data_IF_071820397603
#
_entry.id   IF_071820397603
#
_cell.length_a   1.000
_cell.length_b   1.000
_cell.length_c   1.000
_cell.angle_alpha   90.00
_cell.angle_beta   90.00
_cell.angle_gamma   90.00
#
_symmetry.space_group_name_H-M   'P 1'
#
loop_
_entity.id
_entity.type
_entity.pdbx_description
1 polymer ?
#
# COMPACT_ATOMS: atom_id res chain seq x y z
N UNK A 1 -8.01 29.02 24.25
CA UNK A 1 -8.00 29.54 23.06
C UNK A 1 -10.03 29.86 23.07
N UNK A 2 -10.29 30.95 22.09
CA UNK A 2 -11.95 31.17 22.64
C UNK A 2 -12.59 30.65 21.65
N UNK A 3 -12.72 29.54 21.17
CA UNK A 3 -13.67 28.80 20.28
C UNK A 3 -15.04 28.45 20.91
N UNK A 4 -16.07 28.34 20.01
CA UNK A 4 -17.10 27.99 20.81
C UNK A 4 -17.54 26.47 20.19
N UNK A 5 -17.95 25.47 21.09
CA UNK A 5 -18.54 24.47 20.67
C UNK A 5 -19.26 24.43 19.53
N UNK A 6 -19.69 23.75 18.14
CA UNK A 6 -20.40 23.26 17.65
C UNK A 6 -21.17 22.29 17.59
N UNK A 7 -21.49 21.49 18.14
CA UNK A 7 -21.35 20.24 18.28
C UNK A 7 -21.26 19.23 19.89
N UNK A 8 -21.82 18.35 20.33
CA UNK A 8 -20.99 17.48 21.37
C UNK A 8 -21.46 15.98 20.54
N UNK A 9 -20.57 15.10 21.10
CA UNK A 9 -20.21 13.85 20.61
C UNK A 9 -19.82 12.86 21.55
N UNK A 10 -20.65 11.74 21.75
CA UNK A 10 -19.88 10.64 22.83
C UNK A 10 -19.30 9.79 22.06
N UNK A 11 -18.39 9.08 22.95
CA UNK A 11 -17.37 8.44 22.39
C UNK A 11 -16.95 7.20 23.19
N UNK A 12 -16.75 5.95 22.55
CA UNK A 12 -15.52 5.24 23.46
C UNK A 12 -14.45 4.95 22.92
N UNK A 13 -13.57 5.24 23.65
CA UNK A 13 -11.82 4.30 22.67
C UNK A 13 -12.00 3.01 23.12
N UNK A 14 -11.67 2.09 22.53
CA UNK A 14 -10.28 1.67 22.58
C UNK A 14 -9.04 1.37 22.22
N UNK A 15 -8.25 0.49 23.54
CA UNK A 15 -6.68 1.20 23.31
C UNK A 15 -6.27 -0.33 22.79
N UNK A 16 -5.47 -0.30 23.31
CA UNK A 16 -4.38 -1.36 22.90
C UNK A 16 -4.78 -2.65 24.39
N UNK A 17 -4.73 -3.56 23.13
CA UNK A 17 -5.16 -4.21 24.46
C UNK A 17 -6.51 -4.79 24.36
N UNK A 18 -7.15 -4.26 23.25
CA UNK A 18 -8.60 -4.48 23.68
C UNK A 18 -9.27 -4.10 24.69
N UNK A 19 -8.49 -2.98 25.38
CA UNK A 19 -9.55 -2.20 26.61
C UNK A 19 -10.55 -1.20 26.37
N UNK A 20 -11.72 -1.16 26.45
CA UNK A 20 -12.61 0.04 26.07
C UNK A 20 -12.94 0.91 27.38
N UNK A 21 -12.62 1.88 26.95
CA UNK A 21 -13.45 3.16 28.04
C UNK A 21 -14.47 3.03 28.01
N UNK A 22 -15.35 3.93 29.32
CA UNK A 22 -16.41 4.46 29.35
C UNK A 22 -16.62 5.55 27.91
N UNK A 23 -18.20 5.46 27.87
CA UNK A 23 -18.17 6.60 27.10
C UNK A 23 -18.25 7.74 27.48
N UNK A 24 -18.14 8.83 26.59
CA UNK A 24 -17.40 10.48 27.77
C UNK A 24 -17.97 10.68 26.72
N UNK A 25 -18.62 12.06 26.62
CA UNK A 25 -19.01 13.23 25.86
C UNK A 25 -17.90 14.31 25.52
N UNK A 26 -17.71 14.35 24.28
CA UNK A 26 -16.95 15.58 23.85
C UNK A 26 -17.39 16.67 23.22
N UNK A 27 -16.96 17.67 23.03
CA UNK A 27 -17.92 18.94 22.20
C UNK A 27 -16.45 18.88 21.39
N UNK A 28 -17.32 18.95 20.36
CA UNK A 28 -16.60 19.34 19.16
C UNK A 28 -16.21 21.08 18.66
N UNK A 29 -15.20 21.40 17.89
CA UNK A 29 -15.06 22.40 17.49
C UNK A 29 -14.26 22.51 15.66
N UNK A 30 -14.57 23.43 15.70
CA UNK A 30 -14.12 24.07 14.22
C UNK A 30 -12.86 24.70 14.74
N UNK A 31 -11.48 24.21 13.97
CA UNK A 31 -10.39 25.18 14.52
C UNK A 31 -9.71 25.40 12.91
N UNK A 32 -9.39 26.28 12.52
CA UNK A 32 -8.69 27.08 11.48
C UNK A 32 -6.67 27.26 11.86
N UNK A 33 -6.47 26.39 10.90
CA UNK A 33 -4.77 26.36 11.16
C UNK A 33 -4.32 26.28 9.93
N UNK A 34 -3.08 27.31 9.93
CA UNK A 34 -2.16 28.38 9.52
C UNK A 34 -0.51 27.43 9.25
N UNK A 35 -0.08 27.37 8.28
CA UNK A 35 1.31 27.31 8.53
C UNK A 35 2.41 28.68 8.39
N UNK A 36 3.15 28.27 9.15
CA UNK A 36 4.27 29.30 9.98
C UNK A 36 4.00 30.54 8.85
N UNK A 37 4.68 30.12 7.84
CA UNK A 37 4.44 31.80 6.66
C UNK A 37 3.10 31.65 6.29
N UNK A 38 1.97 31.30 7.03
CA UNK A 38 0.37 31.74 6.53
C UNK A 38 0.29 31.52 4.64
N UNK A 39 1.16 31.13 3.96
CA UNK A 39 0.73 30.33 2.84
C UNK A 39 -0.18 29.80 2.31
N UNK A 40 -0.91 28.62 3.77
CA UNK A 40 -1.92 27.68 3.31
C UNK A 40 -2.74 27.62 5.04
N UNK A 41 -4.14 27.51 4.57
CA UNK A 41 -4.94 27.22 5.78
C UNK A 41 -5.93 26.66 5.33
N UNK A 42 -5.64 25.29 6.52
CA UNK A 42 -6.72 24.28 6.41
C UNK A 42 -7.66 24.48 8.08
N UNK A 43 -9.33 23.62 7.57
CA UNK A 43 -10.04 24.29 9.09
C UNK A 43 -10.18 22.56 9.24
N UNK A 44 -10.56 22.13 10.23
CA UNK A 44 -11.15 20.88 10.74
C UNK A 44 -12.04 21.05 11.76
N UNK A 45 -12.30 19.69 11.92
CA UNK A 45 -13.57 19.46 13.18
C UNK A 45 -12.24 18.96 14.33
N UNK A 46 -12.67 19.11 15.42
CA UNK A 46 -11.49 18.60 16.38
C UNK A 46 -12.30 18.29 17.70
N UNK A 47 -12.10 17.51 18.50
CA UNK A 47 -12.70 17.15 19.89
C UNK A 47 -11.82 18.00 20.98
N UNK A 48 -12.44 19.10 21.73
CA UNK A 48 -12.17 19.20 23.08
C UNK A 48 -11.68 18.04 23.82
N UNK A 49 -10.71 18.17 24.61
CA UNK A 49 -10.15 17.40 25.60
C UNK A 49 -9.21 18.61 26.85
N UNK A 50 -9.36 18.35 28.05
CA UNK A 50 -8.63 18.93 29.14
C UNK A 50 -7.18 18.52 28.67
N UNK A 51 -6.23 17.75 28.60
CA UNK A 51 -5.50 17.30 28.34
C UNK A 51 -5.73 16.15 27.10
N UNK A 52 -5.20 16.13 25.80
CA UNK A 52 -4.37 15.32 24.57
C UNK A 52 -3.28 13.81 25.39
N UNK A 53 -2.38 14.36 25.91
CA UNK A 53 -1.21 13.94 26.00
C UNK A 53 -0.63 14.13 27.01
N UNK A 54 0.57 13.48 27.64
CA UNK A 54 1.70 13.72 28.49
C UNK A 54 2.71 14.60 27.49
N UNK A 55 3.74 15.08 28.27
CA UNK A 55 4.74 15.86 27.46
C UNK A 55 5.35 14.79 26.36
N UNK A 56 5.41 15.19 24.99
CA UNK A 56 6.47 14.66 24.13
C UNK A 56 7.92 15.04 23.96
N UNK A 57 8.73 14.29 24.13
CA UNK A 57 10.30 14.91 24.24
C UNK A 57 10.31 15.37 22.80
N UNK A 58 11.10 16.60 22.71
CA UNK A 58 11.83 17.35 21.59
C UNK A 58 12.41 16.44 21.11
N UNK A 59 12.85 16.82 20.02
CA UNK A 59 13.73 15.79 18.89
C UNK A 59 15.01 16.78 19.29
N UNK A 60 16.11 15.47 19.63
CA UNK A 60 17.49 16.05 20.19
C UNK A 60 18.40 16.85 19.06
N UNK A 61 19.26 16.53 19.82
CA UNK A 61 20.43 17.63 19.06
C UNK A 61 21.23 15.99 18.31
N UNK A 62 21.05 16.06 17.14
CA UNK A 62 22.05 14.68 16.80
C UNK A 62 22.69 14.77 15.18
N UNK A 63 23.32 13.52 14.30
CA UNK A 63 23.78 14.28 13.21
C UNK A 63 22.67 13.67 12.13
N UNK A 64 21.71 14.00 12.42
CA UNK A 64 20.25 14.09 11.64
C UNK A 64 19.96 15.56 11.20
N UNK A 65 20.38 16.48 12.32
CA UNK A 65 20.55 18.15 11.75
C UNK A 65 21.38 18.56 10.60
N UNK A 66 22.30 17.78 10.24
CA UNK A 66 23.25 18.08 8.98
C UNK A 66 22.31 17.55 7.45
N UNK A 67 21.79 16.44 8.11
CA UNK A 67 20.66 15.85 6.71
C UNK A 67 19.82 16.77 6.51
N UNK A 68 18.81 17.34 7.69
CA UNK A 68 17.48 18.33 7.66
C UNK A 68 18.17 19.64 7.24
N UNK A 69 19.17 20.00 7.27
CA UNK A 69 19.59 21.33 6.71
C UNK A 69 20.17 21.51 4.84
N UNK A 70 20.91 20.02 4.95
CA UNK A 70 21.39 19.72 3.47
C UNK A 70 20.44 19.40 2.17
N UNK A 71 18.86 18.73 2.83
CA UNK A 71 17.44 18.83 2.20
C UNK A 71 16.68 20.29 2.47
N UNK A 72 16.97 21.01 3.08
CA UNK A 72 16.12 22.50 3.21
C UNK A 72 15.09 21.84 4.43
N UNK A 73 15.16 21.14 5.40
CA UNK A 73 14.02 20.67 6.10
C UNK A 73 13.86 21.94 7.43
N UNK A 74 13.39 22.41 7.84
CA UNK A 74 12.81 23.20 9.07
C UNK A 74 11.66 22.91 9.79
N UNK A 75 12.47 22.39 11.09
CA UNK A 75 11.50 22.04 11.87
C UNK A 75 11.74 23.05 13.36
N UNK A 76 10.40 23.28 13.76
CA UNK A 76 10.14 24.20 14.99
C UNK A 76 10.19 23.47 16.45
N UNK A 77 10.05 22.08 16.53
CA UNK A 77 10.65 20.76 17.77
C UNK A 77 11.52 20.18 17.96
N UNK A 78 12.75 20.93 17.98
CA UNK A 78 14.11 21.04 18.71
C UNK A 78 14.60 21.49 19.99
N UNK A 79 14.84 20.21 20.37
CA UNK A 79 15.58 20.49 21.86
C UNK A 79 16.37 21.60 22.11
N UNK A 80 17.33 22.19 21.14
CA UNK A 80 18.13 23.71 21.06
C UNK A 80 17.80 24.62 19.91
N UNK A 81 16.53 24.79 19.94
CA UNK A 81 15.74 26.07 19.45
C UNK A 81 15.27 27.01 20.83
N UNK A 82 16.06 28.03 20.54
CA UNK A 82 15.83 29.21 21.24
C UNK A 82 14.42 29.67 21.65
N UNK A 83 13.53 29.36 20.67
CA UNK A 83 11.84 29.83 20.18
C UNK A 83 11.56 28.81 22.20
N UNK A 84 11.12 29.84 22.69
CA UNK A 84 10.19 28.97 23.85
C UNK A 84 8.53 28.39 23.20
N UNK A 85 8.63 27.24 22.71
CA UNK A 85 7.58 26.36 21.91
C UNK A 85 7.05 25.66 23.45
N UNK A 86 5.71 26.24 23.44
CA UNK A 86 4.51 25.39 24.63
C UNK A 86 5.64 23.72 24.27
N UNK A 87 5.72 23.21 25.37
CA UNK A 87 5.38 21.80 25.35
C UNK A 87 4.82 20.78 25.97
N UNK A 88 3.37 21.29 25.53
CA UNK A 88 2.10 20.64 25.67
C UNK A 88 1.60 20.37 24.63
N UNK A 89 1.55 19.49 23.75
CA UNK A 89 0.36 19.21 22.30
C UNK A 89 -0.90 19.52 22.76
N UNK A 90 -1.38 21.11 22.01
CA UNK A 90 -2.32 21.25 22.04
C UNK A 90 -3.72 20.79 21.20
N UNK A 91 -2.98 19.93 19.99
CA UNK A 91 -3.67 19.60 19.04
C UNK A 91 -3.11 18.38 18.42
N UNK A 92 -4.17 17.51 18.10
CA UNK A 92 -3.53 15.86 17.52
C UNK A 92 -4.46 15.81 16.26
N UNK A 93 -3.47 15.48 15.19
CA UNK A 93 -4.12 15.33 13.95
C UNK A 93 -4.45 13.88 13.91
N UNK A 94 -5.79 13.85 13.72
CA UNK A 94 -6.17 12.25 13.45
C UNK A 94 -5.88 11.52 11.53
N UNK A 95 -5.84 10.47 11.72
CA UNK A 95 -6.14 9.98 10.20
C UNK A 95 -6.69 10.41 8.87
N UNK A 96 -7.64 10.75 9.77
CA UNK A 96 -9.33 11.48 8.97
C UNK A 96 -8.86 12.42 8.19
N UNK A 97 -8.09 13.32 8.16
CA UNK A 97 -7.39 14.58 8.48
C UNK A 97 -6.38 14.42 7.44
N UNK A 98 -5.32 13.92 7.98
CA UNK A 98 -3.83 14.23 7.87
C UNK A 98 -3.58 13.95 6.31
N UNK A 99 -4.30 13.08 5.83
CA UNK A 99 -4.31 12.56 4.17
C UNK A 99 -4.31 13.95 3.70
N UNK A 100 -5.31 14.97 3.82
CA UNK A 100 -5.63 16.21 3.14
C UNK A 100 -4.20 17.19 3.30
N UNK A 101 -3.49 16.98 4.36
CA UNK A 101 -2.14 17.72 4.79
C UNK A 101 -0.99 17.08 3.70
N UNK A 102 -0.97 15.82 3.61
CA UNK A 102 0.46 15.45 3.35
C UNK A 102 0.43 15.89 1.39
N UNK A 103 1.73 16.51 0.93
CA UNK A 103 2.24 17.02 -0.16
C UNK A 103 2.87 15.72 -0.93
N UNK A 104 2.73 14.48 -0.69
CA UNK A 104 3.29 13.49 -1.42
C UNK A 104 5.00 13.56 -1.34
N UNK A 105 5.78 14.75 -0.99
CA UNK A 105 6.85 14.92 -1.01
C UNK A 105 7.45 14.14 0.52
N UNK A 106 8.33 13.24 0.44
CA UNK A 106 9.05 12.34 1.07
C UNK A 106 10.31 11.76 0.85
N UNK A 107 11.02 12.41 2.07
CA UNK A 107 12.48 12.20 1.69
C UNK A 107 12.80 11.36 2.84
N UNK A 108 13.46 9.97 2.47
CA UNK A 108 13.91 9.03 3.21
C UNK A 108 15.53 9.77 3.83
N UNK A 109 15.82 9.25 5.00
CA UNK A 109 17.04 9.82 5.57
C UNK A 109 18.03 8.56 5.81
N UNK A 110 19.16 9.15 6.06
CA UNK A 110 20.18 7.79 6.04
C UNK A 110 20.33 7.74 7.67
N UNK A 111 20.00 8.57 8.95
CA UNK A 111 19.57 8.08 10.02
C UNK A 111 18.49 7.53 10.40
N UNK A 112 17.80 6.62 9.26
CA UNK A 112 16.39 5.97 9.64
C UNK A 112 15.25 6.14 9.93
N UNK A 113 15.34 7.81 9.41
CA UNK A 113 14.10 8.78 9.75
C UNK A 113 13.50 9.29 8.35
N UNK A 114 12.32 9.10 8.08
CA UNK A 114 11.78 9.59 6.95
C UNK A 114 11.26 11.16 7.15
N UNK A 115 11.40 12.31 6.51
CA UNK A 115 10.79 13.47 6.55
C UNK A 115 9.98 13.58 5.53
N UNK A 116 8.55 14.18 6.27
CA UNK A 116 7.44 13.80 5.37
C UNK A 116 6.73 15.30 5.05
N UNK A 117 6.55 16.03 4.13
CA UNK A 117 5.98 17.00 3.90
C UNK A 117 4.94 17.68 4.16
N UNK A 118 4.21 18.19 4.67
CA UNK A 118 2.90 18.80 4.94
C UNK A 118 2.06 19.96 4.26
N UNK A 119 0.94 20.32 4.49
CA UNK A 119 0.57 21.74 3.97
C UNK A 119 1.06 22.73 5.07
N UNK A 120 1.63 21.81 6.30
CA UNK A 120 1.69 23.21 7.52
C UNK A 120 3.05 23.33 7.90
N UNK A 121 4.08 22.32 6.79
CA UNK A 121 5.31 21.97 6.95
C UNK A 121 5.96 21.18 7.25
N UNK A 122 7.11 20.54 7.44
CA UNK A 122 7.59 19.45 7.53
C UNK A 122 7.36 18.83 9.21
N UNK A 123 7.17 17.41 8.49
CA UNK A 123 7.20 16.46 9.85
C UNK A 123 8.35 14.87 9.73
N UNK A 124 8.54 14.72 10.95
CA UNK A 124 9.38 13.60 10.71
C UNK A 124 8.77 12.43 11.41
N UNK A 125 8.98 10.75 10.85
CA UNK A 125 8.85 9.79 10.96
C UNK A 125 9.96 9.10 11.37
N UNK A 126 9.95 7.89 12.57
CA UNK A 126 10.91 7.12 12.39
C UNK A 126 11.51 6.63 14.08
N UNK A 127 12.76 6.05 14.12
CA UNK A 127 13.10 5.54 15.36
C UNK A 127 14.45 6.36 15.14
N UNK A 128 15.01 7.60 16.60
CA UNK A 128 16.18 7.97 16.79
C UNK A 128 16.84 6.70 17.52
N UNK A 129 18.28 6.56 16.67
CA UNK A 129 19.05 5.99 17.28
C UNK A 129 20.14 6.72 18.20
N UNK A 130 20.09 6.80 19.26
CA UNK A 130 20.98 7.49 20.12
C UNK A 130 22.35 6.75 20.59
N UNK A 131 23.15 7.38 21.05
CA UNK A 131 25.00 6.59 20.70
C UNK A 131 24.75 5.91 22.33
N UNK A 132 25.22 4.42 22.51
CA UNK A 132 25.17 3.76 23.41
C UNK A 132 24.36 3.16 24.57
N UNK A 133 24.26 2.25 25.42
CA UNK A 133 23.09 2.00 26.30
C UNK A 133 23.80 2.39 27.47
N UNK A 134 23.02 3.61 27.85
CA UNK A 134 23.19 4.17 29.22
C UNK A 134 21.78 3.61 29.74
N UNK A 135 21.88 2.74 30.74
CA UNK A 135 20.51 2.43 31.24
C UNK A 135 19.45 3.17 31.52
N UNK A 136 18.43 3.25 30.84
CA UNK A 136 17.04 4.34 30.64
C UNK A 136 17.02 4.78 29.93
N UNK A 137 17.24 4.31 28.73
CA UNK A 137 16.99 5.20 27.00
C UNK A 137 15.55 4.64 26.84
N UNK A 138 14.62 5.55 27.04
CA UNK A 138 13.27 5.31 26.59
C UNK A 138 13.18 5.82 25.16
N UNK A 139 13.14 4.95 24.52
CA UNK A 139 12.88 4.15 23.10
C UNK A 139 11.63 5.66 22.79
N UNK A 140 12.15 7.05 22.41
CA UNK A 140 11.19 7.87 21.50
C UNK A 140 11.13 7.47 20.55
N UNK A 141 9.59 6.93 20.28
CA UNK A 141 9.03 6.81 18.68
C UNK A 141 9.21 7.88 18.40
N UNK A 142 9.38 8.75 17.76
CA UNK A 142 8.46 9.85 16.80
C UNK A 142 7.56 8.95 16.06
N UNK A 143 6.52 8.98 17.22
CA UNK A 143 5.00 8.84 16.48
C UNK A 143 4.36 9.76 15.99
N UNK A 144 3.70 9.93 14.45
CA UNK A 144 2.55 10.62 14.15
C UNK A 144 1.73 9.78 14.29
N UNK A 145 0.79 9.66 15.46
CA UNK A 145 0.01 8.37 15.62
C UNK A 145 -1.32 8.14 15.21
N UNK A 146 -1.28 7.45 14.48
CA UNK A 146 -2.68 7.68 13.61
C UNK A 146 -3.37 6.66 14.84
N UNK A 147 -4.51 7.83 15.40
CA UNK A 147 -5.87 6.73 16.28
C UNK A 147 -6.72 6.93 15.40
N UNK A 148 -7.15 5.78 14.79
CA UNK A 148 -8.43 5.86 14.27
C UNK A 148 -9.55 5.36 15.11
N UNK A 149 -10.57 5.52 15.50
CA UNK A 149 -11.84 5.22 15.91
C UNK A 149 -11.66 4.00 15.61
N UNK A 150 -11.89 2.96 16.47
CA UNK A 150 -12.57 1.46 16.60
C UNK A 150 -13.95 1.68 17.04
N UNK A 151 -14.30 1.41 15.86
CA UNK A 151 -15.60 0.79 16.39
C UNK A 151 -15.50 -1.00 16.76
N UNK A 152 -16.87 -1.08 17.82
CA UNK A 152 -16.07 -2.04 18.80
C UNK A 152 -15.45 -3.33 17.95
N UNK A 153 -14.59 -3.99 18.45
CA UNK A 153 -13.42 -5.27 18.01
C UNK A 153 -14.46 -6.53 18.03
N UNK A 154 -15.54 -6.97 18.07
CA UNK A 154 -16.41 -7.90 18.20
C UNK A 154 -16.92 -8.44 16.41
N UNK A 155 -16.42 -6.93 15.90
CA UNK A 155 -17.08 -7.39 14.19
C UNK A 155 -15.94 -7.38 13.47
N UNK A 156 -14.29 -7.95 14.09
CA UNK A 156 -12.94 -7.45 13.51
C UNK A 156 -12.83 -8.61 11.80
N UNK A 157 -14.11 -9.74 12.31
CA UNK A 157 -14.06 -10.96 11.01
C UNK A 157 -14.98 -10.27 9.89
N UNK A 158 -15.49 -9.46 10.09
CA UNK A 158 -16.37 -8.88 8.63
C UNK A 158 -15.82 -7.52 8.42
N UNK A 159 -14.90 -7.30 7.16
CA UNK A 159 -14.55 -6.07 6.32
C UNK A 159 -15.50 -5.00 6.19
N UNK A 160 -16.54 -4.57 6.93
CA UNK A 160 -17.86 -4.15 6.83
C UNK A 160 -17.85 -2.30 7.06
N UNK A 161 -16.81 -2.60 8.37
CA UNK A 161 -17.13 -1.75 9.44
C UNK A 161 -16.45 -0.30 8.85
N UNK A 162 -15.71 -0.06 7.86
CA UNK A 162 -15.64 1.43 7.09
C UNK A 162 -15.81 1.65 6.56
N UNK A 163 -17.22 2.38 6.80
CA UNK A 163 -18.14 2.99 6.10
C UNK A 163 -17.38 4.14 5.02
N UNK A 164 -16.74 3.45 3.91
CA UNK A 164 -16.67 4.64 3.17
C UNK A 164 -17.75 4.45 2.18
N UNK A 165 -18.92 5.12 2.37
CA UNK A 165 -20.14 5.58 1.36
C UNK A 165 -19.26 6.33 0.11
N UNK A 166 -18.97 6.53 -0.67
CA UNK A 166 -18.46 6.52 -2.08
C UNK A 166 -18.58 6.21 -3.70
N UNK A 167 -20.22 5.99 -4.10
CA UNK A 167 -20.48 5.54 -5.12
C UNK A 167 -19.67 4.38 -5.85
N UNK A 168 -20.94 3.42 -6.17
CA UNK A 168 -20.39 2.45 -7.32
C UNK A 168 -19.90 1.11 -6.76
N UNK A 169 -20.47 0.19 -6.29
CA UNK A 169 -20.33 -1.59 -6.38
C UNK A 169 -18.51 -1.81 -5.80
N UNK A 170 -18.75 -1.71 -4.39
CA UNK A 170 -17.26 -1.98 -4.27
C UNK A 170 -17.97 -3.29 -3.34
N UNK A 171 -17.66 -4.55 -4.02
CA UNK A 171 -17.95 -5.71 -3.57
C UNK A 171 -17.10 -6.01 -2.53
N UNK A 172 -17.47 -6.82 -1.20
CA UNK A 172 -16.60 -6.74 0.16
C UNK A 172 -15.56 -8.14 -0.89
N UNK A 173 -14.49 -8.21 -0.17
CA UNK A 173 -13.58 -9.44 -0.50
C UNK A 173 -14.38 -10.67 -0.07
N UNK A 174 -15.43 -10.71 0.78
CA UNK A 174 -16.01 -12.31 0.54
C UNK A 174 -17.50 -12.05 0.14
N UNK A 175 -17.76 -11.15 -1.02
CA UNK A 175 -19.06 -10.76 -2.08
C UNK A 175 -18.04 -11.01 -3.30
N UNK A 176 -16.72 -10.48 -3.57
CA UNK A 176 -16.15 -11.07 -4.89
C UNK A 176 -15.60 -12.52 -4.24
N UNK A 177 -15.29 -13.27 -3.81
CA UNK A 177 -14.88 -14.50 -3.43
C UNK A 177 -15.66 -15.48 -4.03
N UNK A 178 -16.92 -14.89 -3.38
CA UNK A 178 -18.48 -16.07 -3.63
C UNK A 178 -18.67 -15.55 -5.46
N UNK A 179 -18.61 -14.41 -5.61
CA UNK A 179 -19.03 -14.07 -6.80
C UNK A 179 -18.11 -14.87 -7.88
N UNK A 180 -16.58 -15.03 -7.82
CA UNK A 180 -15.45 -15.51 -8.47
C UNK A 180 -15.70 -16.89 -8.46
N UNK A 181 -16.07 -17.72 -7.12
CA UNK A 181 -16.35 -19.05 -6.93
C UNK A 181 -17.82 -19.04 -7.98
N UNK A 182 -18.90 -18.77 -7.89
CA UNK A 182 -20.12 -18.61 -9.00
C UNK A 182 -19.50 -18.54 -9.96
N UNK A 183 -18.69 -17.35 -10.84
CA UNK A 183 -18.47 -17.65 -12.24
C UNK A 183 -17.75 -18.65 -12.15
N UNK A 184 -17.15 -19.40 -11.76
CA UNK A 184 -15.87 -20.49 -11.96
C UNK A 184 -16.66 -21.55 -11.97
N UNK A 185 -17.66 -21.91 -11.43
CA UNK A 185 -19.01 -23.18 -11.76
C UNK A 185 -19.45 -22.77 -12.86
N UNK A 186 -20.02 -21.81 -13.20
CA UNK A 186 -21.20 -21.48 -14.17
C UNK A 186 -20.25 -21.55 -15.58
N UNK A 187 -18.83 -21.17 -15.69
CA UNK A 187 -17.94 -21.12 -16.84
C UNK A 187 -17.36 -22.46 -16.99
N UNK A 188 -17.08 -23.41 -16.07
CA UNK A 188 -16.41 -24.81 -16.14
C UNK A 188 -17.25 -25.51 -16.82
N UNK A 189 -16.73 -26.08 -18.00
CA UNK A 189 -16.70 -27.20 -18.99
C UNK A 189 -15.95 -27.83 -19.30
N UNK A 190 -16.36 -29.35 -20.05
CA UNK A 190 -15.32 -30.08 -20.30
C UNK A 190 -15.61 -30.54 -22.17
N UNK A 191 -14.25 -29.58 -22.44
CA UNK A 191 -14.08 -29.86 -24.08
C UNK A 191 -14.47 -31.05 -24.69
N UNK A 192 -13.92 -30.72 -25.98
CA UNK A 192 -14.23 -32.16 -26.80
C UNK A 192 -13.40 -33.14 -26.70
N UNK A 193 -12.20 -32.53 -26.03
CA UNK A 193 -11.05 -33.62 -25.62
C UNK A 193 -10.76 -34.19 -24.07
N UNK A 194 -11.85 -33.89 -23.31
CA UNK A 194 -12.45 -34.43 -21.92
C UNK A 194 -11.39 -33.10 -20.85
N UNK A 195 -10.78 -31.97 -21.72
CA UNK A 195 -9.81 -31.17 -20.72
C UNK A 195 -10.91 -30.38 -20.05
N UNK A 196 -10.55 -30.09 -18.91
CA UNK A 196 -10.82 -28.59 -18.11
C UNK A 196 -10.96 -27.21 -18.66
N UNK A 197 -11.94 -26.70 -18.83
CA UNK A 197 -11.79 -25.46 -19.78
C UNK A 197 -12.42 -24.45 -18.59
N UNK A 198 -11.63 -23.16 -18.43
CA UNK A 198 -13.07 -22.23 -17.54
C UNK A 198 -12.04 -20.83 -17.96
N UNK A 199 -13.33 -19.93 -17.95
CA UNK A 199 -13.06 -18.67 -18.21
C UNK A 199 -12.23 -17.74 -17.15
N UNK A 200 -11.32 -16.63 -17.31
CA UNK A 200 -10.69 -16.48 -16.46
C UNK A 200 -11.62 -15.17 -15.71
N UNK A 201 -11.62 -15.24 -14.31
CA UNK A 201 -12.04 -14.45 -13.83
C UNK A 201 -11.98 -13.22 -13.19
N UNK A 202 -12.42 -12.27 -14.25
CA UNK A 202 -12.21 -10.73 -14.48
C UNK A 202 -13.06 -10.16 -12.86
N UNK A 203 -11.81 -9.32 -12.38
CA UNK A 203 -13.13 -8.13 -10.99
C UNK A 203 -12.74 -6.85 -11.78
N UNK A 204 -12.34 -6.07 -13.04
CA UNK A 204 -12.43 -5.19 -13.46
C UNK A 204 -13.20 -5.56 -14.90
N UNK A 205 -14.02 -4.72 -15.91
CA UNK A 205 -14.45 -4.54 -17.18
C UNK A 205 -12.80 -5.16 -18.03
N UNK A 206 -12.77 -6.21 -18.40
CA UNK A 206 -11.81 -6.63 -19.38
C UNK A 206 -11.58 -5.84 -20.20
N UNK A 207 -12.29 -4.69 -20.40
CA UNK A 207 -11.80 -3.57 -21.57
C UNK A 207 -10.37 -2.83 -20.97
N UNK A 208 -10.01 -2.91 -19.54
CA UNK A 208 -9.60 -1.86 -18.68
C UNK A 208 -8.22 -3.00 -19.33
N UNK A 209 -7.86 -3.56 -19.55
CA UNK A 209 -6.48 -4.22 -19.62
C UNK A 209 -5.96 -3.63 -21.19
N UNK A 210 -4.59 -2.78 -21.19
CA UNK A 210 -4.33 -2.71 -22.58
C UNK A 210 -3.44 -3.94 -23.12
N UNK A 211 -3.69 -3.51 -24.44
CA UNK A 211 -2.06 -4.19 -25.35
C UNK A 211 -1.32 -3.76 -24.88
N UNK A 212 -0.04 -4.70 -24.88
CA UNK A 212 1.46 -4.60 -24.07
C UNK A 212 2.48 -5.35 -24.83
N UNK A 213 1.81 -5.40 -26.18
CA UNK A 213 3.03 -6.05 -27.19
C UNK A 213 4.34 -5.07 -27.40
N UNK A 214 4.64 -3.94 -27.49
CA UNK A 214 5.57 -3.29 -27.04
C UNK A 214 6.51 -3.34 -26.05
N UNK A 215 6.16 -3.65 -24.66
CA UNK A 215 6.65 -3.96 -23.70
C UNK A 215 6.62 -5.59 -23.51
N UNK A 216 6.35 -6.71 -23.97
CA UNK A 216 6.52 -7.86 -23.81
C UNK A 216 7.93 -7.81 -24.99
N UNK A 217 7.64 -7.28 -26.02
CA UNK A 217 8.77 -7.37 -27.23
C UNK A 217 10.17 -6.59 -26.84
N UNK A 218 10.15 -5.91 -26.11
CA UNK A 218 11.55 -5.17 -25.55
C UNK A 218 12.32 -6.19 -24.62
N UNK A 219 11.01 -6.32 -23.50
CA UNK A 219 11.85 -7.38 -22.75
C UNK A 219 12.30 -8.73 -23.79
N UNK A 220 11.94 -9.33 -24.33
CA UNK A 220 12.01 -10.88 -25.11
C UNK A 220 13.77 -10.04 -25.78
N UNK A 221 13.53 -8.81 -26.33
CA UNK A 221 15.02 -8.76 -26.91
C UNK A 221 15.98 -8.63 -25.96
N UNK A 222 15.81 -8.04 -24.28
CA UNK A 222 16.83 -8.22 -23.73
C UNK A 222 16.56 -9.50 -23.32
N UNK A 223 15.75 -10.28 -23.22
CA UNK A 223 16.17 -11.73 -22.67
C UNK A 223 17.29 -12.59 -23.80
N UNK A 224 16.53 -12.05 -25.08
CA UNK A 224 17.24 -12.87 -26.19
C UNK A 224 18.80 -12.40 -26.06
N UNK A 225 18.95 -11.11 -25.78
CA UNK A 225 20.67 -10.79 -25.90
C UNK A 225 21.50 -11.63 -24.85
N UNK A 226 20.58 -11.46 -23.42
CA UNK A 226 21.16 -12.16 -21.90
C UNK A 226 21.44 -14.02 -22.71
N UNK A 227 20.42 -14.63 -23.35
CA UNK A 227 20.53 -16.07 -23.77
C UNK A 227 21.66 -16.21 -24.48
N UNK A 228 22.21 -15.38 -25.99
CA UNK A 228 22.90 -15.25 -26.46
C UNK A 228 24.31 -15.29 -25.90
N UNK A 229 24.70 -14.22 -24.78
CA UNK A 229 25.65 -13.93 -24.52
C UNK A 229 26.21 -15.25 -23.47
N UNK A 230 25.06 -15.84 -22.80
CA UNK A 230 25.03 -16.72 -21.99
C UNK A 230 25.38 -18.52 -22.88
N UNK A 231 25.33 -18.60 -23.96
CA UNK A 231 25.09 -19.76 -24.87
C UNK A 231 24.34 -21.01 -24.31
N UNK A 232 22.95 -20.01 -24.00
CA UNK A 232 21.82 -20.59 -23.75
C UNK A 232 20.35 -20.67 -24.28
N UNK A 233 20.97 -19.42 -25.65
CA UNK A 233 19.51 -19.29 -26.60
C UNK A 233 18.56 -20.52 -26.96
N UNK A 234 19.78 -21.97 -27.78
CA UNK A 234 19.00 -23.02 -27.98
C UNK A 234 18.39 -23.65 -26.89
N UNK A 235 18.84 -24.26 -26.18
CA UNK A 235 18.33 -24.59 -24.72
C UNK A 235 16.83 -24.07 -24.54
N UNK A 236 16.68 -22.79 -24.35
CA UNK A 236 15.53 -22.28 -23.47
C UNK A 236 14.73 -22.37 -24.79
N UNK A 237 14.90 -22.43 -26.47
CA UNK A 237 14.19 -22.40 -26.96
C UNK A 237 13.53 -23.71 -27.40
N UNK A 238 14.46 -24.90 -26.82
CA UNK A 238 14.11 -26.12 -27.26
C UNK A 238 12.79 -26.69 -25.90
N UNK A 239 12.87 -25.44 -24.89
CA UNK A 239 11.76 -26.05 -23.78
C UNK A 239 10.20 -25.63 -24.53
N UNK A 240 9.94 -24.27 -25.71
CA UNK A 240 9.38 -24.02 -25.58
C UNK A 240 8.67 -25.39 -27.16
N UNK A 241 10.11 -25.73 -27.86
CA UNK A 241 9.48 -26.66 -28.71
C UNK A 241 8.86 -27.75 -28.35
N UNK A 242 9.30 -28.17 -26.78
CA UNK A 242 8.23 -29.46 -26.27
C UNK A 242 7.32 -28.92 -25.85
N UNK A 243 7.10 -28.00 -25.19
CA UNK A 243 6.27 -27.49 -24.95
C UNK A 243 4.65 -27.58 -25.92
N UNK A 244 5.06 -26.97 -27.31
CA UNK A 244 4.58 -27.08 -28.38
C UNK A 244 4.15 -28.35 -28.90
N UNK A 245 4.96 -29.09 -28.58
CA UNK A 245 4.76 -30.91 -28.85
C UNK A 245 4.08 -31.18 -28.37
N UNK A 246 3.95 -30.89 -26.79
CA UNK A 246 3.36 -31.45 -25.42
C UNK A 246 1.84 -30.90 -25.87
N UNK A 247 1.26 -30.08 -26.67
CA UNK A 247 0.21 -29.38 -26.81
C UNK A 247 0.08 -28.64 -25.46
N UNK A 248 0.89 -27.54 -25.00
CA UNK A 248 0.78 -26.99 -23.76
C UNK A 248 0.79 -25.29 -24.19
N UNK A 249 1.34 -25.06 -25.16
CA UNK A 249 1.10 -24.09 -26.00
C UNK A 249 1.01 -24.38 -27.40
N UNK A 250 0.28 -23.43 -28.22
CA UNK A 250 0.08 -23.33 -29.37
C UNK A 250 0.54 -21.98 -30.13
N UNK A 251 0.36 -22.34 -31.54
CA UNK A 251 0.56 -20.92 -32.28
C UNK A 251 -0.66 -20.12 -32.77
N UNK A 252 -0.41 -18.50 -32.15
CA UNK A 252 -1.57 -17.96 -32.19
C UNK A 252 -2.15 -18.32 -33.63
N UNK A 253 -3.64 -18.14 -34.25
CA UNK A 253 -3.93 -18.53 -35.47
C UNK A 253 -3.53 -17.29 -36.55
N UNK A 254 -3.66 -17.33 -37.55
CA UNK A 254 -3.46 -15.75 -38.61
C UNK A 254 -5.15 -15.56 -38.73
N UNK A 255 -5.25 -14.04 -38.07
CA UNK A 255 -6.42 -13.51 -38.18
C UNK A 255 -7.23 -13.84 -37.31
N UNK A 256 -7.13 -13.79 -35.98
CA UNK A 256 -7.53 -13.72 -34.79
C UNK A 256 -7.33 -12.58 -34.17
N UNK A 257 -8.73 -12.09 -34.27
CA UNK A 257 -9.50 -10.76 -33.98
C UNK A 257 -10.03 -11.21 -32.37
N UNK A 258 -9.07 -10.39 -31.36
CA UNK A 258 -9.35 -10.69 -30.16
C UNK A 258 -8.76 -9.90 -29.23
N UNK A 259 -9.26 -9.69 -27.81
CA UNK A 259 -8.70 -8.56 -27.02
C UNK A 259 -6.37 -9.70 -26.53
N UNK A 260 -6.05 -9.49 -26.89
CA UNK A 260 -4.42 -9.79 -26.71
C UNK A 260 -3.79 -9.03 -25.75
N UNK A 261 -3.19 -10.34 -24.66
CA UNK A 261 -2.43 -9.38 -23.64
C UNK A 261 -0.85 -10.43 -23.40
N UNK A 262 0.29 -9.67 -23.50
CA UNK A 262 1.44 -10.58 -24.16
C UNK A 262 2.24 -10.71 -22.49
N UNK A 263 2.37 -11.88 -22.38
CA UNK A 263 3.30 -11.93 -21.19
C UNK A 263 4.76 -12.32 -21.42
N UNK A 264 5.41 -10.83 -20.61
CA UNK A 264 6.92 -11.22 -20.76
C UNK A 264 7.18 -12.23 -19.96
N UNK A 265 8.46 -12.65 -21.11
CA UNK A 265 9.35 -13.88 -19.57
C UNK A 265 10.39 -13.84 -19.84
N UNK A 266 11.02 -14.82 -18.86
CA UNK A 266 12.31 -14.87 -18.79
C UNK A 266 12.68 -16.08 -18.01
N UNK A 267 14.19 -16.70 -18.67
CA UNK A 267 14.97 -17.90 -18.10
C UNK A 267 14.96 -18.09 -16.55
N UNK A 268 14.75 -19.37 -16.07
CA UNK A 268 14.99 -19.37 -14.77
C UNK A 268 16.12 -20.58 -14.87
N UNK A 269 17.58 -20.46 -14.18
CA UNK A 269 18.05 -21.52 -14.51
C UNK A 269 18.56 -21.93 -13.18
N UNK A 270 18.32 -23.66 -13.17
CA UNK A 270 19.08 -24.82 -11.88
C UNK A 270 19.66 -25.66 -12.60
N UNK A 271 21.16 -25.66 -12.17
CA UNK A 271 22.16 -26.56 -12.30
C UNK A 271 22.09 -27.80 -11.41
N UNK A 272 21.99 -28.93 -11.76
CA UNK A 272 21.65 -30.07 -11.10
C UNK A 272 20.18 -30.45 -11.62
N UNK A 273 19.15 -29.81 -11.81
CA UNK A 273 18.03 -29.83 -11.29
C UNK A 273 17.47 -30.74 -13.10
N UNK A 274 16.33 -31.79 -12.70
CA UNK A 274 15.74 -32.46 -13.71
C UNK A 274 15.51 -31.49 -14.94
N UNK A 275 14.69 -30.39 -14.42
CA UNK A 275 14.46 -29.39 -15.66
C UNK A 275 15.41 -27.89 -15.24
N UNK A 276 16.57 -28.18 -15.95
CA UNK A 276 17.52 -27.16 -15.59
C UNK A 276 17.25 -25.47 -16.24
N UNK A 277 16.55 -25.36 -17.35
CA UNK A 277 15.70 -24.13 -17.43
C UNK A 277 14.15 -24.12 -17.08
N UNK A 278 13.76 -23.01 -16.85
CA UNK A 278 12.12 -22.62 -16.93
C UNK A 278 11.86 -21.90 -17.76
N UNK A 279 10.93 -21.10 -18.07
CA UNK A 279 10.73 -19.64 -18.30
C UNK A 279 9.64 -19.21 -17.32
N UNK A 280 9.81 -18.40 -16.63
CA UNK A 280 8.84 -18.14 -15.86
C UNK A 280 7.83 -16.46 -16.58
N UNK A 281 7.16 -16.94 -16.60
CA UNK A 281 6.11 -15.58 -17.25
C UNK A 281 5.75 -14.51 -16.13
N UNK A 282 5.73 -13.10 -16.76
CA UNK A 282 5.30 -11.69 -15.76
C UNK A 282 3.98 -10.90 -16.36
N UNK A 283 3.41 -11.58 -15.59
CA UNK A 283 1.72 -11.21 -15.25
C UNK A 283 1.52 -10.01 -14.63
N UNK A 284 2.86 -9.33 -13.63
CA UNK A 284 2.33 -8.14 -13.36
C UNK A 284 2.96 -7.01 -14.10
N UNK A 285 3.43 -7.45 -15.03
CA UNK A 285 4.02 -6.15 -15.89
C UNK A 285 3.21 -4.99 -16.72
N UNK A 286 3.46 -4.24 -16.47
CA UNK A 286 1.60 -3.28 -16.56
C UNK A 286 2.81 -1.58 -17.42
N UNK A 287 2.32 -1.16 -18.06
CA UNK A 287 2.63 0.55 -18.93
C UNK A 287 2.36 1.16 -17.23
N UNK A 288 3.42 2.27 -16.69
CA UNK A 288 3.02 3.23 -15.93
C UNK A 288 1.76 3.62 -16.27
N UNK A 289 0.47 3.66 -15.16
CA UNK A 289 -0.59 3.98 -14.81
C UNK A 289 -1.46 2.99 -15.55
N UNK A 290 -1.71 1.72 -16.09
CA UNK A 290 -2.37 0.20 -16.53
C UNK A 290 -2.03 -0.41 -15.60
N UNK A 291 -3.18 -0.88 -15.84
CA UNK A 291 -3.47 -2.49 -14.33
C UNK A 291 -2.57 -3.37 -15.33
N UNK A 292 -2.53 -4.46 -14.37
CA UNK A 292 -1.83 -5.69 -15.06
C UNK A 292 -2.48 -6.65 -15.01
N UNK A 293 -2.37 -7.77 -15.85
CA UNK A 293 -3.11 -8.86 -15.86
C UNK A 293 -3.21 -9.45 -14.22
N UNK A 294 -2.68 -9.75 -13.34
CA UNK A 294 -2.52 -9.88 -11.98
C UNK A 294 -4.18 -8.78 -11.51
N UNK A 295 -3.84 -7.76 -11.81
CA UNK A 295 -4.69 -6.70 -10.97
C UNK A 295 -6.11 -6.96 -11.68
N UNK A 296 -6.06 -7.53 -12.49
CA UNK A 296 -7.40 -7.65 -13.58
C UNK A 296 -7.89 -8.89 -13.23
N UNK A 297 -7.25 -9.67 -12.52
CA UNK A 297 -8.08 -10.89 -12.16
C UNK A 297 -8.45 -11.63 -10.73
N UNK A 298 -9.14 -12.02 -10.50
CA UNK A 298 -9.60 -12.70 -9.09
C UNK A 298 -8.54 -13.53 -9.16
N UNK A 299 -8.31 -13.72 -7.27
CA UNK A 299 -7.35 -14.42 -6.86
C UNK A 299 -8.18 -16.04 -6.18
N UNK A 300 -9.27 -15.81 -6.40
CA UNK A 300 -10.45 -16.73 -5.87
C UNK A 300 -10.19 -16.95 -4.53
N UNK A 301 -10.73 -17.86 -4.00
CA UNK A 301 -11.05 -18.34 -2.37
C UNK A 301 -9.17 -18.75 -1.95
N UNK A 302 -9.14 -19.14 -0.89
CA UNK A 302 -8.11 -19.69 -0.38
C UNK A 302 -8.04 -21.22 -0.12
N UNK A 303 -7.59 -22.24 -0.76
CA UNK A 303 -7.79 -23.35 -0.51
C UNK A 303 -6.84 -24.12 0.05
N UNK A 304 -5.69 -23.18 0.26
CA UNK A 304 -4.50 -24.35 1.17
C UNK A 304 -5.08 -24.81 2.15
N UNK A 305 -5.47 -23.76 3.40
CA UNK A 305 -6.07 -24.98 4.40
C UNK A 305 -7.10 -25.83 4.50
N UNK A 306 -7.66 -26.13 3.38
CA UNK A 306 -8.62 -27.13 3.18
C UNK A 306 -7.91 -28.36 2.29
N UNK A 307 -6.78 -28.41 1.86
CA UNK A 307 -6.13 -29.66 1.74
C UNK A 307 -5.40 -30.43 2.47
N UNK A 308 -5.96 -31.58 3.08
CA UNK A 308 -5.53 -32.86 4.25
C UNK A 308 -4.41 -33.12 4.48
#
# INVERSE_FOLDING_TARGET
MNYEPISEVSLKQSLFGAIETDEVSYKNYVIELSNVDNSCKCKFEVLGQNRICSEIKQIPSGPWLKEFKMYGIKLTDLENITLKVDKEIKLLIGADVAGKLFTGKIIPLKSNLTAVHTRLGWTVLGKLFGSEPSVESKHSLIISSLLTQTQCISDLGSLDVLGITGSAHRQTAKELEEETTKYFNETLCVNAEGRYEVALPWVVDNSSLPENIKLAEKSLLSTKRKLMTSGKLEAYGEVFDNWLSLGIIEKIPQGETGRVHYLPHRPVIKEGSTTSIRPVFNASSHALGFPSLNECLSTGPNLIEIIP
#
